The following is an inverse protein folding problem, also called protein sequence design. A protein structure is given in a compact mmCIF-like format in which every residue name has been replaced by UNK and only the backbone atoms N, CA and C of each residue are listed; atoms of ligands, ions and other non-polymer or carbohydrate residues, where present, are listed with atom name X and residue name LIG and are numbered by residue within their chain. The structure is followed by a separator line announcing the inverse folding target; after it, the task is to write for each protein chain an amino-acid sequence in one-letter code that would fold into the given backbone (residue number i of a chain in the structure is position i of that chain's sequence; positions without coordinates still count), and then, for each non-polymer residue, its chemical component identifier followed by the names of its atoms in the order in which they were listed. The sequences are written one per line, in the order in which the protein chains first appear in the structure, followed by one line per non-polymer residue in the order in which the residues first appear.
data_IF_115763367622
#
_entry.id   IF_115763367622
#
_cell.length_a   1.000
_cell.length_b   1.000
_cell.length_c   1.000
_cell.angle_alpha   90.00
_cell.angle_beta   90.00
_cell.angle_gamma   90.00
#
_symmetry.space_group_name_H-M   'P 1'
#
loop_
_entity.id
_entity.type
_entity.pdbx_description
1 polymer ?
#
# COMPACT_ATOMS: atom_id res chain seq x y z
N UNK A 1 20.82 5.04 28.70
CA UNK A 1 19.56 4.91 28.50
C UNK A 1 19.36 4.27 26.96
N UNK A 2 18.37 3.57 26.77
CA UNK A 2 18.38 2.44 25.98
C UNK A 2 16.95 3.54 24.82
N UNK A 3 17.49 3.24 23.59
CA UNK A 3 16.57 4.34 22.61
C UNK A 3 16.24 3.39 21.59
N UNK A 4 14.62 3.10 21.67
CA UNK A 4 13.73 1.90 21.14
C UNK A 4 12.96 2.83 19.18
N UNK A 5 13.16 2.22 18.66
CA UNK A 5 12.44 2.37 17.14
C UNK A 5 12.03 1.32 16.69
N UNK A 6 10.71 1.26 16.31
CA UNK A 6 9.66 0.46 15.06
C UNK A 6 9.79 0.93 14.19
N UNK A 7 9.69 0.28 13.05
CA UNK A 7 9.43 0.69 12.01
C UNK A 7 8.48 -0.24 11.54
N UNK A 8 7.08 -0.17 11.00
CA UNK A 8 6.23 -0.78 10.84
C UNK A 8 5.58 -0.82 8.95
N UNK A 9 5.23 -2.04 8.44
CA UNK A 9 4.46 -1.20 6.99
C UNK A 9 3.54 -2.03 6.90
N UNK A 10 2.73 -1.97 6.20
CA UNK A 10 1.36 -2.65 5.36
C UNK A 10 1.17 -4.12 5.64
N UNK A 11 2.03 -5.16 5.54
CA UNK A 11 2.27 -6.42 6.33
C UNK A 11 1.69 -6.43 7.59
N UNK A 12 1.50 -5.60 8.66
CA UNK A 12 1.38 -5.70 9.89
C UNK A 12 -0.09 -5.99 9.79
N UNK A 13 -0.80 -5.14 8.95
CA UNK A 13 -2.22 -4.92 9.04
C UNK A 13 -2.91 -6.25 7.82
N UNK A 14 -1.85 -7.41 7.17
CA UNK A 14 -2.60 -8.24 6.44
C UNK A 14 -3.33 -9.14 7.36
N UNK A 15 -2.96 -9.70 8.36
CA UNK A 15 -4.01 -10.73 9.71
C UNK A 15 -4.99 -9.70 9.56
N UNK A 16 -5.49 -8.31 9.69
CA UNK A 16 -6.69 -7.92 10.06
C UNK A 16 -7.16 -7.58 9.01
N UNK A 17 -7.28 -8.04 7.44
CA UNK A 17 -8.10 -8.25 6.79
C UNK A 17 -7.67 -6.90 5.57
N UNK A 18 -6.50 -6.22 5.86
CA UNK A 18 -6.19 -5.21 5.16
C UNK A 18 -5.44 -5.67 3.95
N UNK A 19 -5.72 -5.36 2.54
CA UNK A 19 -4.76 -6.28 1.63
C UNK A 19 -3.68 -5.35 1.51
N UNK A 20 -2.25 -5.99 1.32
CA UNK A 20 -0.84 -5.04 0.90
C UNK A 20 -0.90 -4.26 -0.27
N UNK A 21 0.16 -3.04 -0.13
CA UNK A 21 -0.02 -2.52 -1.76
C UNK A 21 0.83 -3.32 -2.41
N UNK A 22 1.76 -4.32 -1.91
CA UNK A 22 1.93 -5.32 -3.38
C UNK A 22 1.62 -6.82 -3.00
N UNK A 23 0.36 -7.02 -2.69
CA UNK A 23 0.09 -8.44 -2.79
C UNK A 23 0.17 -9.18 -4.60
N UNK A 24 0.27 -10.53 -4.00
CA UNK A 24 0.95 -11.30 -4.76
C UNK A 24 1.29 -11.23 -6.25
N UNK A 25 -0.32 -10.75 -6.67
CA UNK A 25 -0.25 -10.25 -8.29
C UNK A 25 0.31 -9.12 -8.93
N UNK A 26 0.98 -8.24 -7.45
CA UNK A 26 1.59 -6.46 -8.34
C UNK A 26 0.36 -5.55 -8.37
N UNK A 27 -1.44 -6.03 -7.85
CA UNK A 27 -2.91 -5.37 -8.11
C UNK A 27 -2.57 -4.75 -6.45
N UNK A 28 -2.91 -3.55 -6.55
CA UNK A 28 -3.64 -3.06 -4.88
C UNK A 28 -5.47 -3.20 -5.30
N UNK A 29 -5.96 -3.85 -4.79
CA UNK A 29 -7.63 -3.82 -4.72
C UNK A 29 -8.02 -4.27 -6.54
N UNK A 30 -6.63 -5.22 -7.05
CA UNK A 30 -7.18 -5.11 -8.53
C UNK A 30 -6.88 -4.30 -9.91
N UNK A 31 -6.48 -2.99 -9.20
CA UNK A 31 -5.85 -1.97 -10.04
C UNK A 31 -4.20 -2.23 -9.79
N UNK A 32 -3.79 -1.69 -11.13
CA UNK A 32 -2.21 -1.43 -11.41
C UNK A 32 -1.94 0.02 -9.81
N UNK A 33 -0.74 -0.19 -9.35
CA UNK A 33 -0.84 1.32 -8.74
C UNK A 33 -0.68 2.14 -9.23
N UNK A 34 0.26 2.36 -10.41
CA UNK A 34 0.71 3.67 -11.31
C UNK A 34 -1.27 4.16 -11.64
N UNK A 35 -2.06 3.51 -11.96
CA UNK A 35 -3.62 3.51 -12.73
C UNK A 35 -4.20 4.69 -11.42
N UNK A 36 -3.58 4.47 -10.00
CA UNK A 36 -5.01 4.85 -8.58
C UNK A 36 -3.71 5.60 -7.68
N UNK A 37 -2.26 5.97 -7.89
CA UNK A 37 -1.26 6.28 -7.00
C UNK A 37 -0.30 7.07 -7.35
N UNK A 38 -0.82 7.66 -8.37
CA UNK A 38 -0.20 8.61 -9.10
C UNK A 38 -1.29 10.30 -9.13
N UNK A 39 -0.13 11.38 -8.96
CA UNK A 39 -1.10 12.90 -9.35
C UNK A 39 -1.30 12.47 -10.81
N UNK A 40 -0.64 11.94 -11.87
CA UNK A 40 -1.22 11.48 -12.96
C UNK A 40 -2.42 11.57 -12.81
N UNK A 41 -2.74 9.91 -12.79
CA UNK A 41 -3.77 9.39 -12.28
C UNK A 41 -5.56 9.95 -11.80
N UNK A 42 -4.53 10.66 -10.62
CA UNK A 42 -6.02 11.30 -10.09
C UNK A 42 -6.09 12.54 -11.06
N UNK A 43 -5.54 13.04 -11.49
CA UNK A 43 -5.81 14.35 -12.50
C UNK A 43 -6.22 13.75 -14.21
N UNK A 44 -6.42 12.55 -14.30
CA UNK A 44 -7.02 11.74 -15.65
C UNK A 44 -8.35 11.07 -14.82
N UNK A 45 -8.84 10.45 -13.94
CA UNK A 45 -9.54 10.21 -13.42
C UNK A 45 -9.83 10.58 -12.29
N UNK A 46 -10.66 11.22 -11.61
CA UNK A 46 -10.53 12.12 -10.02
C UNK A 46 -12.00 11.61 -9.25
#
# INVERSE_FOLDING_TARGET
MKRIVILTGAGMSAESGISTFRDSNGLWKNHRIEDVATPEAWARNP
#
